data_IF_707810288145
#
_entry.id   IF_707810288145
#
_cell.length_a   1.000
_cell.length_b   1.000
_cell.length_c   1.000
_cell.angle_alpha   90.00
_cell.angle_beta   90.00
_cell.angle_gamma   90.00
#
_symmetry.space_group_name_H-M   'P 1'
#
loop_
_entity.id
_entity.type
_entity.pdbx_description
1 polymer ?
#
# COMPACT_ATOMS: atom_id res chain seq x y z
N UNK A 1 -2.01 -31.06 -1.45
CA UNK A 1 -2.61 -29.38 -1.17
C UNK A 1 -3.65 -29.35 -0.13
N UNK A 2 -3.27 -28.76 0.72
CA UNK A 2 -4.80 -28.28 1.55
C UNK A 2 -5.76 -27.80 1.88
N UNK A 3 -6.92 -28.09 2.36
CA UNK A 3 -8.21 -27.00 1.76
C UNK A 3 -8.00 -25.91 1.51
N UNK A 4 -6.83 -25.28 2.66
CA UNK A 4 -6.96 -23.36 1.99
C UNK A 4 -6.23 -23.25 1.07
N UNK A 5 -5.34 -24.17 0.35
CA UNK A 5 -4.96 -24.43 -0.59
C UNK A 5 -5.55 -24.43 -2.26
N UNK A 6 -6.87 -25.68 -1.73
CA UNK A 6 -7.80 -25.63 -2.79
C UNK A 6 -8.64 -24.04 -3.28
N UNK A 7 -9.11 -23.69 -1.72
CA UNK A 7 -9.83 -22.43 -1.63
C UNK A 7 -9.47 -21.40 -2.58
N UNK A 8 -7.74 -20.74 -2.58
CA UNK A 8 -6.54 -20.22 -3.16
C UNK A 8 -6.74 -20.38 -4.45
N UNK A 9 -6.58 -21.81 -4.38
CA UNK A 9 -6.56 -22.16 -6.17
C UNK A 9 -8.18 -21.84 -7.12
N UNK A 10 -8.87 -22.03 -6.39
CA UNK A 10 -10.55 -21.57 -6.54
C UNK A 10 -10.62 -20.29 -7.31
N UNK A 11 -10.15 -19.24 -6.28
CA UNK A 11 -10.33 -17.90 -6.38
C UNK A 11 -9.11 -17.16 -7.77
N UNK A 12 -8.60 -18.03 -8.07
CA UNK A 12 -7.56 -18.19 -9.38
C UNK A 12 -8.60 -17.77 -10.35
N UNK A 13 -9.86 -18.67 -10.37
CA UNK A 13 -10.84 -18.86 -11.33
C UNK A 13 -12.05 -17.90 -11.33
N UNK A 14 -12.46 -17.52 -10.19
CA UNK A 14 -13.46 -16.68 -9.55
C UNK A 14 -13.76 -15.19 -10.11
N UNK A 15 -14.91 -14.64 -10.97
CA UNK A 15 -14.91 -12.95 -11.24
C UNK A 15 -14.60 -11.87 -9.94
N UNK A 16 -14.41 -11.23 -10.59
CA UNK A 16 -13.93 -10.03 -9.60
C UNK A 16 -14.74 -9.60 -8.45
N UNK A 17 -16.52 -9.26 -8.80
CA UNK A 17 -17.29 -9.60 -7.48
C UNK A 17 -17.45 -10.62 -6.91
N UNK A 18 -17.27 -11.72 -6.92
CA UNK A 18 -17.53 -13.17 -6.31
C UNK A 18 -16.01 -12.64 -5.19
N UNK A 19 -15.14 -12.84 -6.06
CA UNK A 19 -13.95 -12.77 -4.66
C UNK A 19 -13.72 -11.80 -4.38
N UNK A 20 -14.65 -10.47 -4.54
CA UNK A 20 -14.02 -9.03 -3.15
C UNK A 20 -15.71 -10.17 -2.12
N UNK A 21 -16.44 -10.44 -2.68
CA UNK A 21 -17.52 -11.08 -1.62
C UNK A 21 -16.85 -12.09 -0.48
N UNK A 22 -16.07 -13.00 -1.38
CA UNK A 22 -15.37 -14.26 -0.95
C UNK A 22 -14.41 -13.32 0.49
N UNK A 23 -13.52 -12.46 -0.10
CA UNK A 23 -12.67 -11.73 0.63
C UNK A 23 -13.38 -10.76 2.02
N UNK A 24 -14.26 -9.96 1.83
CA UNK A 24 -15.01 -9.57 2.48
C UNK A 24 -15.31 -10.80 3.88
N UNK A 25 -16.07 -11.45 3.27
CA UNK A 25 -16.00 -12.50 4.43
C UNK A 25 -15.08 -13.44 5.81
N UNK A 26 -14.20 -13.43 4.43
CA UNK A 26 -12.70 -14.00 5.27
C UNK A 26 -11.93 -13.03 6.20
N UNK A 27 -11.90 -11.80 5.96
CA UNK A 27 -11.57 -10.50 6.52
C UNK A 27 -12.05 -10.38 7.71
N UNK A 28 -13.53 -10.60 7.84
CA UNK A 28 -14.76 -10.60 9.11
C UNK A 28 -14.41 -11.78 10.16
N UNK A 29 -14.30 -12.83 9.32
CA UNK A 29 -14.23 -14.11 10.07
C UNK A 29 -12.91 -14.34 11.02
N UNK A 30 -11.76 -13.81 10.70
CA UNK A 30 -10.30 -13.61 11.14
C UNK A 30 -9.64 -15.38 12.18
N UNK A 31 -10.43 -16.20 11.73
CA UNK A 31 -10.05 -17.28 12.51
C UNK A 31 -8.69 -18.02 12.03
N UNK A 32 -8.16 -19.12 12.19
CA UNK A 32 -7.05 -19.69 12.43
C UNK A 32 -7.40 -20.31 10.71
N UNK A 33 -8.61 -20.84 10.21
CA UNK A 33 -8.76 -21.44 8.86
C UNK A 33 -8.79 -19.92 7.99
N UNK A 34 -9.21 -18.97 8.22
CA UNK A 34 -9.07 -17.73 7.49
C UNK A 34 -7.26 -17.15 7.42
N UNK A 35 -6.58 -17.57 8.49
CA UNK A 35 -5.33 -17.09 8.23
C UNK A 35 -4.22 -18.42 7.37
N UNK A 36 -4.92 -19.60 7.61
CA UNK A 36 -4.40 -20.50 6.46
C UNK A 36 -4.59 -20.39 5.03
N UNK A 37 -6.14 -19.68 4.95
CA UNK A 37 -6.11 -19.53 3.29
C UNK A 37 -5.07 -18.19 2.97
N UNK A 38 -5.42 -17.35 3.94
CA UNK A 38 -4.17 -15.78 3.47
C UNK A 38 -2.68 -16.66 3.24
N UNK A 39 -2.34 -17.61 4.05
CA UNK A 39 -0.67 -18.31 4.08
C UNK A 39 -0.86 -18.49 2.67
N UNK A 40 -2.07 -19.54 1.88
CA UNK A 40 -1.87 -19.85 0.70
C UNK A 40 -2.12 -19.07 -0.32
N UNK A 41 -2.82 -17.94 -0.09
CA UNK A 41 -2.88 -16.87 -1.48
C UNK A 41 -1.42 -16.51 -1.41
N UNK A 42 -0.77 -15.93 -0.69
CA UNK A 42 0.82 -15.55 -0.36
C UNK A 42 1.33 -16.14 -1.06
N UNK A 43 1.17 -17.89 -1.14
CA UNK A 43 2.12 -18.60 -1.70
C UNK A 43 2.04 -17.90 -3.48
N UNK A 44 0.74 -17.28 -4.70
CA UNK A 44 0.95 -17.38 -5.51
C UNK A 44 0.42 -15.57 -5.56
N UNK A 45 1.75 -15.02 -6.39
CA UNK A 45 2.13 -13.59 -6.50
C UNK A 45 0.86 -13.22 -7.36
N UNK A 46 -0.17 -13.97 -8.39
CA UNK A 46 -0.89 -13.75 -9.06
C UNK A 46 -2.44 -13.08 -8.21
N UNK A 47 -2.44 -14.36 -7.51
CA UNK A 47 -3.82 -14.31 -6.60
C UNK A 47 -3.72 -13.15 -5.83
N UNK A 48 -2.60 -12.89 -4.96
CA UNK A 48 -2.15 -12.24 -4.28
C UNK A 48 -2.61 -11.06 -4.49
N UNK A 49 -2.07 -10.46 -6.17
CA UNK A 49 -2.22 -9.22 -6.47
C UNK A 49 -3.41 -9.11 -6.57
N UNK A 50 -4.51 -10.09 -6.90
CA UNK A 50 -6.24 -9.73 -7.12
C UNK A 50 -6.58 -9.58 -5.86
N UNK A 51 -6.30 -10.26 -4.83
CA UNK A 51 -6.51 -10.28 -3.45
C UNK A 51 -6.87 -9.18 -3.06
N UNK A 52 -5.35 -8.49 -3.01
CA UNK A 52 -5.09 -6.65 -2.95
C UNK A 52 -6.17 -5.69 -3.52
N UNK A 53 -6.19 -6.00 -4.59
CA UNK A 53 -7.13 -5.27 -5.54
C UNK A 53 -8.43 -5.00 -5.23
N UNK A 54 -8.77 -6.52 -4.70
CA UNK A 54 -10.13 -6.90 -3.91
C UNK A 54 -10.34 -6.13 -2.53
N UNK A 55 -9.57 -5.95 -2.11
CA UNK A 55 -9.18 -5.32 -0.91
C UNK A 55 -9.19 -3.80 -0.82
N UNK A 56 -8.79 -3.01 -1.86
CA UNK A 56 -8.42 -2.14 -1.78
C UNK A 56 -10.06 -1.42 -2.34
N UNK A 57 -10.61 -2.25 -3.29
CA UNK A 57 -11.85 -2.09 -3.37
C UNK A 57 -13.00 -2.18 -2.03
N UNK A 58 -12.64 -2.91 -1.57
CA UNK A 58 -13.42 -2.81 0.13
C UNK A 58 -13.21 -1.14 1.12
N UNK A 59 -11.48 -1.65 0.85
CA UNK A 59 -11.53 -0.10 1.49
C UNK A 59 -11.94 0.97 0.87
N UNK A 60 -12.56 1.24 -0.15
CA UNK A 60 -12.86 2.71 -1.28
C UNK A 60 -14.62 2.11 -0.96
N UNK A 61 -15.36 1.04 -0.73
CA UNK A 61 -16.97 0.66 -0.12
C UNK A 61 -16.89 1.11 0.99
N UNK A 62 -16.28 0.81 2.38
CA UNK A 62 -16.15 1.10 3.54
C UNK A 62 -15.94 2.60 4.06
N UNK A 63 -15.65 3.55 2.83
CA UNK A 63 -15.24 4.95 3.21
C UNK A 63 -16.72 5.61 3.65
N UNK A 64 -16.98 6.34 4.99
CA UNK A 64 -18.14 6.55 5.19
C UNK A 64 -19.32 5.99 5.69
N UNK A 65 -18.84 4.28 5.99
CA UNK A 65 -19.75 3.73 7.03
C UNK A 65 -19.27 4.23 8.49
N UNK A 66 -20.42 3.34 9.25
CA UNK A 66 -20.20 3.89 10.45
C UNK A 66 -19.05 2.92 11.20
N UNK A 67 -18.86 1.35 10.28
CA UNK A 67 -17.89 0.56 10.88
C UNK A 67 -16.78 1.03 9.98
N UNK A 68 -16.41 1.72 9.12
CA UNK A 68 -15.33 2.40 8.20
C UNK A 68 -13.47 2.23 9.09
N UNK A 69 -13.18 2.63 10.62
CA UNK A 69 -12.37 2.44 11.31
C UNK A 69 -11.72 0.80 11.62
N UNK A 70 -13.19 0.39 11.72
CA UNK A 70 -12.86 -1.21 12.41
C UNK A 70 -12.53 -1.68 10.70
N UNK A 71 -13.55 -1.83 9.70
CA UNK A 71 -12.88 -2.72 8.69
C UNK A 71 -11.36 -1.86 8.21
N UNK A 72 -11.13 -0.77 8.59
CA UNK A 72 -9.71 -0.35 7.54
C UNK A 72 -8.48 -1.19 8.52
N UNK A 73 -8.71 -1.06 9.44
CA UNK A 73 -7.86 -2.27 10.91
C UNK A 73 -8.11 -3.68 10.42
N UNK A 74 -9.09 -3.85 10.57
CA UNK A 74 -8.96 -5.32 9.91
C UNK A 74 -8.48 -5.86 8.06
N UNK A 75 -8.86 -4.60 7.21
CA UNK A 75 -8.38 -4.85 5.85
C UNK A 75 -6.62 -4.87 6.46
N UNK A 76 -6.42 -3.53 6.87
CA UNK A 76 -4.67 -3.38 7.31
C UNK A 76 -4.44 -5.04 7.78
N UNK A 77 -4.48 -5.14 8.79
CA UNK A 77 -4.04 -6.60 9.32
C UNK A 77 -4.06 -7.44 8.15
N UNK A 78 -5.12 -7.98 7.20
CA UNK A 78 -4.87 -8.77 6.21
C UNK A 78 -3.70 -8.39 5.04
N UNK A 79 -3.77 -6.94 4.83
CA UNK A 79 -2.81 -6.50 3.77
C UNK A 79 -1.39 -6.64 4.69
N UNK A 80 -1.23 -6.64 5.78
CA UNK A 80 0.26 -6.75 6.21
C UNK A 80 0.24 -8.33 6.31
N UNK A 81 -0.81 -9.16 6.41
CA UNK A 81 -0.28 -10.59 6.35
C UNK A 81 0.11 -11.16 5.19
N UNK A 82 -0.71 -10.44 3.81
CA UNK A 82 -0.28 -10.83 2.60
C UNK A 82 1.01 -9.94 1.71
N UNK A 83 1.59 -9.42 3.31
CA UNK A 83 2.85 -8.30 2.03
C UNK A 83 3.94 -9.00 3.36
N UNK A 84 3.66 -9.81 4.36
CA UNK A 84 4.67 -9.97 5.04
C UNK A 84 5.81 -10.67 4.20
N UNK A 85 7.09 -10.85 3.41
CA UNK A 85 8.07 -11.41 3.40
C UNK A 85 8.41 -12.64 4.84
N UNK A 86 8.87 -14.06 4.40
CA UNK A 86 9.38 -14.79 5.93
C UNK A 86 10.54 -13.95 6.05
N UNK A 87 10.71 -13.52 6.86
CA UNK A 87 11.24 -13.14 8.38
C UNK A 87 12.53 -12.32 7.67
N UNK A 88 12.53 -10.90 7.26
CA UNK A 88 13.37 -10.13 7.95
C UNK A 88 13.01 -9.62 9.14
N UNK A 89 13.15 -9.14 10.57
CA UNK A 89 12.80 -7.83 11.30
C UNK A 89 13.57 -6.87 10.90
N UNK A 90 12.97 -6.10 10.19
CA UNK A 90 13.44 -5.09 9.56
C UNK A 90 12.15 -4.19 9.87
N UNK A 91 11.74 -3.53 11.95
CA UNK A 91 11.74 -2.26 11.44
C UNK A 91 10.22 -1.47 11.01
N UNK A 92 9.44 -1.36 11.81
CA UNK A 92 8.10 -0.45 11.96
C UNK A 92 8.63 0.29 11.12
N UNK A 93 7.77 0.83 9.99
CA UNK A 93 7.11 1.59 9.51
C UNK A 93 5.78 2.27 9.94
N UNK A 94 6.03 2.82 11.53
CA UNK A 94 5.76 3.62 11.48
C UNK A 94 6.44 4.93 10.47
N UNK A 95 5.59 5.39 9.58
CA UNK A 95 6.27 6.81 8.86
C UNK A 95 5.91 7.90 9.95
N UNK A 96 6.89 7.91 10.69
CA UNK A 96 7.35 8.63 11.30
C UNK A 96 8.20 10.02 10.13
N UNK A 97 8.03 11.27 10.31
CA UNK A 97 8.34 12.27 9.37
C UNK A 97 9.97 12.27 10.21
N UNK A 98 11.05 11.78 9.04
CA UNK A 98 12.29 12.57 9.29
C UNK A 98 12.90 12.01 9.98
N UNK A 99 14.10 11.14 9.13
CA UNK A 99 15.60 10.46 9.23
C UNK A 99 16.32 11.39 9.70
N UNK A 100 17.54 11.35 10.00
CA UNK A 100 17.59 10.16 11.49
C UNK A 100 19.09 10.37 12.67
N UNK A 101 19.09 9.91 13.49
CA UNK A 101 20.31 9.19 13.98
C UNK A 101 21.68 9.80 14.84
N UNK A 102 21.65 9.68 15.79
CA UNK A 102 22.98 10.35 17.09
C UNK A 102 23.59 11.64 17.57
N UNK A 103 23.39 12.16 18.66
CA UNK A 103 24.16 11.69 19.80
C UNK A 103 24.48 12.96 20.53
N UNK A 104 24.60 13.06 21.59
CA UNK A 104 24.31 14.38 22.82
C UNK A 104 25.67 15.31 22.76
N UNK A 105 25.81 16.58 22.59
CA UNK A 105 26.32 17.66 23.91
C UNK A 105 25.34 18.95 24.04
N UNK A 106 25.78 19.02 25.24
CA UNK A 106 25.14 19.67 26.08
C UNK A 106 26.22 21.31 25.75
N UNK A 107 25.62 22.48 25.21
CA UNK A 107 26.65 23.82 25.71
C UNK A 107 25.19 25.07 25.04
N UNK A 108 24.95 25.57 25.95
CA UNK A 108 24.70 26.74 26.11
C UNK A 108 24.60 27.80 25.10
N UNK A 109 23.25 28.77 24.80
CA UNK A 109 23.13 29.77 24.72
C UNK A 109 23.71 30.20 23.62
N UNK A 110 23.47 30.89 22.41
CA UNK A 110 23.80 32.20 22.12
C UNK A 110 22.30 32.22 21.08
N UNK A 111 21.61 33.76 21.09
CA UNK A 111 20.43 33.65 19.58
C UNK A 111 21.26 34.83 18.61
N UNK A 112 20.77 34.33 17.69
CA UNK A 112 21.01 35.04 16.46
C UNK A 112 20.28 34.58 14.86
N UNK A 113 19.47 35.46 14.28
CA UNK A 113 18.79 35.64 13.11
C UNK A 113 18.80 34.58 11.72
N UNK A 114 18.10 34.43 11.06
CA UNK A 114 17.68 34.16 9.97
C UNK A 114 18.18 34.24 8.71
N UNK A 115 18.60 33.49 7.33
CA UNK A 115 18.62 34.13 6.32
C UNK A 115 17.70 32.70 5.16
N UNK A 116 16.94 33.11 4.59
CA UNK A 116 16.61 32.41 3.65
C UNK A 116 17.37 32.15 2.21
N UNK A 117 17.31 31.61 1.10
CA UNK A 117 17.83 30.06 0.61
C UNK A 117 18.22 30.48 -0.19
N UNK A 118 18.78 29.31 -0.92
CA UNK A 118 18.49 29.04 -3.01
C UNK A 118 17.57 27.83 -3.19
N UNK A 119 17.06 27.53 -3.91
CA UNK A 119 16.25 26.52 -4.66
C UNK A 119 17.13 26.39 -6.09
N UNK A 120 17.93 25.33 -5.92
CA UNK A 120 18.15 24.35 -7.00
C UNK A 120 17.37 24.39 -8.06
N UNK A 121 18.69 24.92 -9.36
CA UNK A 121 17.62 25.09 -10.44
C UNK A 121 17.78 24.03 -11.41
N UNK A 122 16.25 23.47 -11.50
CA UNK A 122 15.90 22.23 -12.34
C UNK A 122 15.98 23.03 -13.80
N UNK A 123 16.80 23.06 -14.86
CA UNK A 123 17.42 23.77 -16.11
C UNK A 123 16.43 22.61 -16.86
N UNK A 124 15.39 23.36 -17.27
CA UNK A 124 14.32 22.61 -18.54
C UNK A 124 14.89 23.58 -19.64
N UNK A 125 15.39 22.33 -20.86
CA UNK A 125 15.09 23.16 -22.49
C UNK A 125 13.88 23.79 -23.22
N UNK A 126 13.70 24.62 -22.94
CA UNK A 126 12.81 25.77 -24.08
C UNK A 126 12.05 24.57 -25.15
N UNK A 127 11.31 23.68 -25.28
CA UNK A 127 10.59 22.87 -26.07
C UNK A 127 9.92 23.81 -27.17
N UNK A 128 10.90 24.62 -28.21
CA UNK A 128 9.95 25.39 -29.08
C UNK A 128 9.44 24.79 -30.08
N UNK A 129 8.27 24.66 -30.07
CA UNK A 129 7.22 24.16 -31.25
C UNK A 129 7.16 24.65 -31.89
N UNK A 130 7.59 24.18 -33.35
CA UNK A 130 7.48 24.99 -34.27
C UNK A 130 6.64 24.37 -35.25
N UNK A 131 5.64 25.32 -35.64
CA UNK A 131 4.49 25.05 -36.48
C UNK A 131 4.49 24.94 -37.96
N UNK A 132 4.36 24.03 -39.21
CA UNK A 132 4.54 23.88 -40.21
C UNK A 132 3.46 25.14 -40.65
N UNK A 133 4.83 25.84 -41.89
CA UNK A 133 4.08 26.77 -42.79
C UNK A 133 2.51 26.19 -43.72
N UNK A 134 1.34 26.59 -43.82
CA UNK A 134 0.20 26.01 -44.31
C UNK A 134 0.58 26.40 -45.80
N UNK A 135 1.29 25.78 -46.53
CA UNK A 135 1.42 26.11 -47.83
C UNK A 135 -0.34 25.92 -48.72
N UNK A 136 -0.63 27.32 -48.86
CA UNK A 136 -2.01 27.91 -50.00
C UNK A 136 -1.52 27.74 -51.25
N UNK A 137 -2.22 27.14 -51.90
CA UNK A 137 -1.80 27.48 -53.51
C UNK A 137 -2.97 28.05 -54.45
#
# INVERSE_FOLDING_TARGET
MTKAQRIAAAWANLPAPELTDQVRLLVKARDAAARAVWSAVRENNVIAARVRGALAGLKAEYRGHRDEAMWLMWIGQVQQQLAAPAATPIVETAVEDVTPDLEPVITEWAPIQPPTPPRPAVDAPAVLFQEPASSTK
#
